data_IF_683120961201
#
_entry.id   IF_683120961201
#
_cell.length_a   1.000
_cell.length_b   1.000
_cell.length_c   1.000
_cell.angle_alpha   90.00
_cell.angle_beta   90.00
_cell.angle_gamma   90.00
#
_symmetry.space_group_name_H-M   'P 1'
#
loop_
_entity.id
_entity.type
_entity.pdbx_description
1 polymer ?
#
# COMPACT_ATOMS: atom_id res chain seq x y z
N UNK A 1 12.12 18.52 2.02
CA UNK A 1 12.58 18.83 0.65
C UNK A 1 11.09 17.61 -0.02
N UNK A 2 10.89 16.60 0.00
CA UNK A 2 10.24 15.46 -0.72
C UNK A 2 8.47 16.00 -0.52
N UNK A 3 8.09 16.32 1.21
CA UNK A 3 6.69 17.27 1.65
C UNK A 3 6.38 18.09 0.16
N UNK A 4 7.37 18.96 0.11
CA UNK A 4 7.04 20.23 -0.67
C UNK A 4 6.63 19.78 -2.01
N UNK A 5 7.40 18.98 -2.97
CA UNK A 5 7.41 18.82 -4.21
C UNK A 5 6.12 17.79 -4.11
N UNK A 6 5.69 16.72 -3.30
CA UNK A 6 4.54 16.45 -3.28
C UNK A 6 3.22 17.06 -3.22
N UNK A 7 3.28 18.00 -2.40
CA UNK A 7 1.83 18.44 -1.90
C UNK A 7 1.82 19.85 -3.17
N UNK A 8 2.72 20.80 -3.87
CA UNK A 8 2.81 20.93 -5.26
C UNK A 8 2.33 20.59 -5.78
N UNK A 9 2.72 19.19 -6.89
CA UNK A 9 2.45 18.32 -7.76
C UNK A 9 0.98 17.85 -7.62
N UNK A 10 0.63 18.34 -6.40
CA UNK A 10 -0.82 17.28 -6.22
C UNK A 10 -2.01 18.05 -6.00
N UNK A 11 -0.96 19.57 -5.46
CA UNK A 11 -1.96 20.62 -6.13
C UNK A 11 -1.75 21.47 -7.35
N UNK A 12 -1.23 21.28 -8.24
CA UNK A 12 -1.31 21.15 -9.62
C UNK A 12 -1.80 20.53 -10.40
N UNK A 13 -2.15 18.89 -10.34
CA UNK A 13 -3.03 18.26 -10.36
C UNK A 13 -4.79 18.57 -10.36
N UNK A 14 -4.88 18.92 -8.87
CA UNK A 14 -6.44 19.57 -8.39
C UNK A 14 -6.72 20.72 -9.48
N UNK A 15 -5.93 21.41 -9.57
CA UNK A 15 -6.10 22.89 -10.58
C UNK A 15 -6.68 22.58 -11.68
N UNK A 16 -5.93 21.59 -12.40
CA UNK A 16 -6.22 20.75 -13.81
C UNK A 16 -7.44 20.08 -13.83
N UNK A 17 -8.00 20.03 -12.20
CA UNK A 17 -9.11 18.91 -11.99
C UNK A 17 -8.51 17.32 -13.13
N UNK A 18 -7.77 16.92 -12.59
CA UNK A 18 -7.32 15.45 -12.77
C UNK A 18 -7.06 14.65 -11.52
N UNK A 19 -8.03 13.81 -11.89
CA UNK A 19 -7.13 12.89 -10.79
C UNK A 19 -6.44 11.99 -10.85
N UNK A 20 -5.53 11.70 -9.52
CA UNK A 20 -4.24 10.90 -9.73
C UNK A 20 -4.90 9.64 -8.99
N UNK A 21 -4.61 8.50 -10.27
CA UNK A 21 -5.02 6.62 -9.49
C UNK A 21 -3.75 6.35 -9.06
N UNK A 22 -2.93 6.45 -9.26
CA UNK A 22 -1.57 5.99 -8.53
C UNK A 22 -0.16 6.96 -8.76
N UNK A 23 0.43 6.68 -7.38
CA UNK A 23 1.70 7.68 -8.33
C UNK A 23 3.16 6.22 -7.18
N UNK A 24 3.46 6.24 -9.18
CA UNK A 24 4.89 5.43 -8.44
C UNK A 24 6.39 6.22 -8.53
N UNK A 25 6.88 5.83 -7.49
CA UNK A 25 7.85 6.45 -6.69
C UNK A 25 8.64 5.25 -7.05
N UNK A 26 10.02 6.06 -7.05
CA UNK A 26 11.38 5.34 -7.85
C UNK A 26 12.21 5.86 -6.42
N UNK A 27 12.70 5.17 -5.45
CA UNK A 27 13.43 5.35 -4.35
C UNK A 27 14.76 5.57 -4.00
N UNK A 28 15.99 6.01 -4.30
CA UNK A 28 17.45 6.05 -4.66
C UNK A 28 17.92 4.45 -3.88
N UNK A 29 17.76 4.30 -2.73
CA UNK A 29 18.10 3.47 -1.32
C UNK A 29 16.81 2.84 -0.27
N UNK A 30 16.97 1.80 0.43
CA UNK A 30 16.34 1.41 1.12
C UNK A 30 16.74 2.28 2.36
N UNK A 31 16.58 3.66 2.25
CA UNK A 31 16.14 4.16 3.32
C UNK A 31 14.69 4.44 3.88
N UNK A 32 14.65 3.97 5.13
CA UNK A 32 12.96 3.97 5.93
C UNK A 32 13.24 4.97 6.11
N UNK A 33 13.45 6.22 6.30
CA UNK A 33 13.37 7.54 6.88
C UNK A 33 12.92 8.05 5.41
N UNK A 34 12.97 8.38 4.39
CA UNK A 34 12.38 8.65 3.60
C UNK A 34 11.29 8.01 2.58
N UNK A 35 11.20 6.77 2.86
CA UNK A 35 10.41 5.93 2.61
C UNK A 35 9.05 6.05 3.24
N UNK A 36 9.38 6.15 4.56
CA UNK A 36 8.70 6.44 6.08
C UNK A 36 7.75 7.99 6.20
N UNK A 37 8.26 9.04 5.37
CA UNK A 37 7.81 10.38 5.11
C UNK A 37 6.93 10.34 3.81
N UNK A 38 7.01 9.23 2.95
CA UNK A 38 6.57 9.75 1.73
C UNK A 38 5.04 8.42 2.23
N UNK A 39 5.51 7.59 2.59
CA UNK A 39 3.62 6.99 2.99
C UNK A 39 3.10 7.67 3.87
N UNK A 40 3.37 8.20 5.26
CA UNK A 40 2.94 9.42 6.34
C UNK A 40 1.94 10.33 5.28
N UNK A 41 2.99 10.97 4.63
CA UNK A 41 1.95 12.19 3.64
C UNK A 41 1.34 11.76 2.36
N UNK A 42 1.60 10.56 1.59
CA UNK A 42 0.67 9.73 0.92
C UNK A 42 -0.89 9.44 1.35
N UNK A 43 -0.51 9.07 2.66
CA UNK A 43 -1.23 7.88 3.11
C UNK A 43 -2.69 8.75 4.57
N UNK A 44 -1.78 9.38 4.63
CA UNK A 44 -2.58 10.10 6.33
C UNK A 44 -3.23 11.43 5.59
N UNK A 45 -2.29 12.36 4.87
CA UNK A 45 -2.37 13.85 4.73
C UNK A 45 -2.92 13.96 2.72
N UNK A 46 -2.47 13.09 1.60
CA UNK A 46 -2.83 13.67 0.49
C UNK A 46 -4.07 12.72 -0.22
N UNK A 47 -4.26 11.24 0.98
CA UNK A 47 -5.20 10.23 0.22
C UNK A 47 -4.27 9.50 -1.16
N UNK A 48 -3.47 9.53 -1.25
CA UNK A 48 -3.00 9.24 -3.01
C UNK A 48 -2.74 7.89 -2.85
N UNK A 49 -3.19 6.83 -3.69
CA UNK A 49 -2.33 5.49 -3.57
C UNK A 49 -1.12 5.41 -4.30
N UNK A 50 -0.02 4.79 -3.49
CA UNK A 50 1.31 4.62 -3.63
C UNK A 50 2.25 4.23 -3.64
N UNK A 51 3.06 3.14 -4.91
CA UNK A 51 3.71 2.16 -5.23
C UNK A 51 5.78 2.90 -4.86
N UNK A 52 6.37 2.42 -4.41
CA UNK A 52 7.41 2.23 -4.07
C UNK A 52 8.06 1.81 -4.19
N UNK A 53 9.27 1.85 -5.45
CA UNK A 53 10.03 0.78 -6.46
C UNK A 53 11.82 1.47 -6.15
N UNK A 54 12.79 0.37 -5.55
CA UNK A 54 14.21 0.70 -5.36
C UNK A 54 14.86 0.56 -6.85
N UNK A 55 15.38 1.64 -7.22
CA UNK A 55 15.95 2.21 -8.31
C UNK A 55 16.85 0.96 -8.66
N UNK A 56 17.52 0.19 -8.12
CA UNK A 56 18.15 -1.20 -8.69
C UNK A 56 17.61 -1.77 -8.97
N UNK A 57 16.56 -2.25 -8.54
CA UNK A 57 15.33 -3.37 -9.16
C UNK A 57 14.59 -2.59 -10.41
N UNK A 58 14.00 -1.39 -10.16
CA UNK A 58 13.55 -0.72 -11.54
C UNK A 58 14.79 -1.05 -12.59
N UNK A 59 16.09 -0.55 -12.28
CA UNK A 59 17.04 -0.88 -13.93
C UNK A 59 16.88 -2.05 -14.10
N UNK A 60 16.93 -3.23 -13.52
CA UNK A 60 17.07 -4.72 -13.35
C UNK A 60 16.38 -5.39 -13.89
N UNK A 61 15.36 -4.64 -14.23
CA UNK A 61 13.50 -5.03 -14.76
C UNK A 61 13.58 -6.58 -14.87
N UNK A 62 13.65 -7.98 -13.40
CA UNK A 62 13.29 -9.13 -13.24
C UNK A 62 11.92 -9.54 -13.78
N UNK A 63 11.46 -10.08 -14.40
CA UNK A 63 10.19 -10.54 -14.64
C UNK A 63 9.60 -10.90 -13.21
N UNK A 64 10.09 -11.39 -12.54
CA UNK A 64 9.49 -11.88 -11.27
C UNK A 64 9.08 -10.43 -10.02
N UNK A 65 10.41 -9.79 -9.91
CA UNK A 65 9.98 -8.39 -9.58
C UNK A 65 8.77 -7.63 -10.16
N UNK A 66 8.59 -7.15 -11.61
CA UNK A 66 7.98 -6.67 -12.26
C UNK A 66 6.41 -7.32 -11.82
N UNK A 67 6.23 -8.99 -11.81
CA UNK A 67 4.83 -9.17 -11.46
C UNK A 67 4.27 -9.26 -10.16
N UNK A 68 5.59 -9.00 -9.07
CA UNK A 68 5.06 -9.03 -7.80
C UNK A 68 5.18 -7.13 -7.62
N UNK A 69 5.44 -6.31 -8.10
CA UNK A 69 5.04 -4.94 -7.92
C UNK A 69 3.41 -4.82 -9.08
N UNK A 70 3.20 -5.44 -10.17
CA UNK A 70 1.68 -5.38 -10.27
C UNK A 70 0.63 -6.25 -9.71
N UNK A 71 1.14 -7.28 -8.57
CA UNK A 71 0.02 -7.57 -7.84
C UNK A 71 -0.44 -7.10 -6.58
N UNK A 72 0.66 -6.09 -6.52
CA UNK A 72 0.72 -4.98 -5.19
C UNK A 72 0.07 -3.60 -5.54
N UNK A 73 0.10 -3.28 -7.25
CA UNK A 73 -0.78 -2.52 -7.66
C UNK A 73 -2.41 -2.72 -8.00
N UNK A 74 -2.44 -3.69 -8.10
CA UNK A 74 -3.80 -4.42 -8.68
C UNK A 74 -4.69 -4.12 -7.45
N UNK A 75 -3.75 -4.96 -5.88
CA UNK A 75 -5.22 -4.19 -4.83
C UNK A 75 -4.99 -2.87 -4.23
N UNK A 76 -3.60 -2.45 -4.34
CA UNK A 76 -4.16 -1.04 -3.79
C UNK A 76 -5.04 0.04 -4.54
N UNK A 77 -5.29 0.15 -6.10
CA UNK A 77 -6.38 0.05 -6.89
C UNK A 77 -7.56 -0.24 -6.41
N UNK A 78 -7.88 -1.37 -5.74
CA UNK A 78 -9.07 -2.03 -5.83
C UNK A 78 -9.42 -3.34 -5.73
N UNK A 79 -8.73 -3.50 -7.01
CA UNK A 79 -8.44 -5.16 -7.80
C UNK A 79 -8.36 -6.58 -6.78
N UNK A 80 -9.04 -7.19 -7.48
CA UNK A 80 -8.33 -8.46 -6.98
C UNK A 80 -7.43 -9.55 -7.90
N UNK A 81 -6.69 -9.99 -7.14
CA UNK A 81 -5.70 -10.79 -7.77
C UNK A 81 -6.03 -11.84 -7.92
N UNK A 82 -6.83 -12.72 -7.35
CA UNK A 82 -7.15 -14.11 -7.21
C UNK A 82 -8.29 -14.63 -6.44
N UNK A 83 -9.38 -15.16 -6.85
CA UNK A 83 -10.42 -15.56 -6.03
C UNK A 83 -10.52 -17.14 -5.91
N UNK A 84 -10.93 -17.27 -4.67
CA UNK A 84 -11.23 -19.27 -4.65
C UNK A 84 -12.48 -19.80 -5.52
N UNK A 85 -12.11 -20.70 -6.29
CA UNK A 85 -13.42 -21.46 -6.89
C UNK A 85 -14.34 -22.07 -6.27
N UNK A 86 -13.80 -22.19 -5.41
CA UNK A 86 -15.04 -22.62 -4.30
C UNK A 86 -15.94 -21.60 -3.79
N UNK A 87 -15.54 -20.76 -3.66
CA UNK A 87 -15.94 -19.61 -3.46
C UNK A 87 -17.01 -18.75 -4.38
N UNK A 88 -16.74 -19.31 -5.76
CA UNK A 88 -17.48 -18.77 -6.38
C UNK A 88 -18.42 -19.39 -6.91
N UNK A 89 -18.29 -20.92 -6.40
CA UNK A 89 -19.47 -21.70 -6.46
C UNK A 89 -20.13 -22.21 -5.19
N UNK A 90 -19.90 -21.24 -4.01
CA UNK A 90 -21.14 -21.61 -2.98
C UNK A 90 -20.73 -22.76 -2.62
N UNK A 91 -19.34 -23.05 -1.95
CA UNK A 91 -18.66 -24.24 -1.58
C UNK A 91 -17.97 -24.07 -0.30
N UNK A 92 -18.03 -23.03 0.34
CA UNK A 92 -17.26 -23.07 1.59
C UNK A 92 -18.53 -22.60 2.60
N UNK A 93 -18.91 -23.72 3.32
CA UNK A 93 -20.09 -23.54 4.18
C UNK A 93 -19.66 -22.44 5.35
N UNK A 94 -20.49 -21.64 5.66
CA UNK A 94 -20.57 -20.57 6.53
C UNK A 94 -20.20 -19.38 6.04
N UNK A 95 -19.31 -19.35 5.01
CA UNK A 95 -18.68 -18.43 4.33
C UNK A 95 -18.96 -17.69 3.09
N UNK A 96 -19.61 -18.97 1.90
CA UNK A 96 -20.45 -18.55 0.66
C UNK A 96 -21.75 -18.44 0.85
N UNK A 97 -22.37 -19.19 2.16
CA UNK A 97 -23.52 -19.43 1.80
C UNK A 97 -25.18 -18.28 3.00
N UNK A 98 -23.77 -17.62 3.39
CA UNK A 98 -24.86 -16.22 4.00
C UNK A 98 -23.82 -15.63 4.22
N UNK A 99 -24.32 -14.28 3.97
CA UNK A 99 -23.23 -12.82 4.00
C UNK A 99 -21.93 -12.56 5.17
N UNK A 100 -20.85 -12.96 5.20
CA UNK A 100 -20.01 -13.17 6.55
C UNK A 100 -19.13 -12.45 5.82
N UNK A 101 -18.28 -12.08 6.71
CA UNK A 101 -17.46 -10.59 7.19
C UNK A 101 -16.62 -11.60 8.11
N UNK A 102 -15.22 -11.48 7.75
CA UNK A 102 -13.75 -12.21 8.08
C UNK A 102 -12.99 -10.68 8.59
N UNK A 103 -12.76 -10.78 9.73
CA UNK A 103 -11.76 -10.22 10.74
C UNK A 103 -10.71 -10.42 10.60
N UNK A 104 -9.33 -10.03 11.29
CA UNK A 104 -8.26 -9.88 11.49
C UNK A 104 -7.60 -9.44 12.28
N UNK A 105 -7.15 -9.40 13.39
CA UNK A 105 -6.84 -8.75 14.54
C UNK A 105 -5.32 -9.30 15.08
N UNK A 106 -4.37 -7.73 15.30
CA UNK A 106 -2.91 -8.38 15.69
C UNK A 106 -2.23 -7.25 16.21
N UNK A 107 -1.79 -7.52 17.62
CA UNK A 107 -1.21 -6.64 18.40
C UNK A 107 0.38 -6.42 18.26
N UNK A 108 1.37 -5.63 17.80
CA UNK A 108 2.45 -5.21 17.67
C UNK A 108 2.91 -4.29 18.91
N UNK A 109 3.77 -5.45 19.65
CA UNK A 109 4.52 -4.57 20.75
C UNK A 109 6.09 -3.82 20.87
N UNK A 110 6.32 -2.99 21.35
CA UNK A 110 7.66 -2.34 20.91
C UNK A 110 8.73 -3.16 21.68
N UNK A 111 9.67 -3.11 21.57
CA UNK A 111 11.32 -3.60 21.15
C UNK A 111 11.21 -4.04 23.22
N UNK A 112 11.86 -4.89 23.21
CA UNK A 112 12.01 -5.11 24.83
C UNK A 112 12.81 -4.01 25.72
N UNK A 113 12.25 -3.60 26.77
CA UNK A 113 12.90 -2.11 27.42
C UNK A 113 12.49 -0.72 26.83
N UNK A 114 12.01 -0.54 25.81
CA UNK A 114 11.46 0.58 24.84
C UNK A 114 10.31 1.26 25.77
N UNK A 115 10.12 0.99 26.76
CA UNK A 115 8.67 1.77 27.65
C UNK A 115 8.01 2.95 27.45
N UNK A 116 8.51 3.50 26.53
CA UNK A 116 7.83 5.00 25.83
C UNK A 116 6.88 4.45 24.36
N UNK A 117 7.24 3.55 23.99
CA UNK A 117 6.51 3.69 22.81
C UNK A 117 5.29 2.38 22.98
N UNK A 118 4.31 2.82 22.06
CA UNK A 118 2.79 2.32 22.50
C UNK A 118 2.94 0.92 21.67
N UNK A 119 2.07 0.33 22.56
CA UNK A 119 1.73 -1.31 21.26
C UNK A 119 0.82 -0.44 20.27
N UNK A 120 0.91 -1.15 19.05
CA UNK A 120 0.09 -0.90 18.04
C UNK A 120 -1.01 -2.30 18.08
N UNK A 121 -2.44 -1.70 17.56
CA UNK A 121 -3.47 -2.86 17.34
C UNK A 121 -3.84 -2.37 15.97
N UNK A 122 -3.89 -3.95 15.31
CA UNK A 122 -5.00 -3.49 14.09
C UNK A 122 -6.09 -4.95 14.00
N UNK A 123 -7.29 -4.07 13.30
CA UNK A 123 -8.14 -5.02 12.66
C UNK A 123 -8.77 -4.63 11.41
#
# INVERSE_FOLDING_TARGET
>A
MVERVLNTRFHDLKQLKKELDILIVILPDNNGSLYGDLKRICETELGIVSQCCLTKHVFKMSKQYLANVALKIIVKVGGRNTVLVDALLRRIPLVSDCPTIIFSADVTHPHPGEDSRPSIAAV
#
